data_IF_405948529028
#
_entry.id   IF_405948529028
#
_cell.length_a   1.000
_cell.length_b   1.000
_cell.length_c   1.000
_cell.angle_alpha   90.00
_cell.angle_beta   90.00
_cell.angle_gamma   90.00
#
_symmetry.space_group_name_H-M   'P 1'
#
loop_
_entity.id
_entity.type
_entity.pdbx_description
1 polymer ?
#
# COMPACT_ATOMS: atom_id res chain seq x y z
N UNK A 1 21.04 -9.96 -23.13
CA UNK A 1 19.35 -10.42 -22.86
C UNK A 1 18.84 -10.06 -22.23
N UNK A 2 17.77 -9.04 -22.44
CA UNK A 2 16.30 -8.43 -21.54
C UNK A 2 15.65 -9.44 -20.94
N UNK A 3 16.10 -10.11 -19.65
CA UNK A 3 15.70 -10.74 -18.84
C UNK A 3 13.69 -10.33 -19.21
N UNK A 4 13.25 -10.80 -19.50
CA UNK A 4 11.31 -11.09 -19.81
C UNK A 4 11.19 -10.98 -18.02
N UNK A 5 11.31 -9.71 -17.24
CA UNK A 5 10.57 -9.75 -16.01
C UNK A 5 9.14 -10.23 -15.79
N UNK A 6 8.72 -11.14 -15.66
CA UNK A 6 7.65 -11.64 -15.38
C UNK A 6 6.75 -10.79 -13.92
N UNK A 7 6.11 -9.91 -14.48
CA UNK A 7 5.18 -9.46 -13.55
C UNK A 7 4.42 -10.04 -12.44
N UNK A 8 4.23 -9.42 -11.31
CA UNK A 8 3.06 -10.47 -10.50
C UNK A 8 1.63 -10.45 -10.94
N UNK A 9 1.37 -11.71 -11.02
CA UNK A 9 -0.05 -12.27 -11.51
C UNK A 9 -0.12 -12.37 -13.30
N UNK A 10 1.40 -12.38 -14.36
CA UNK A 10 1.01 -12.83 -15.55
C UNK A 10 0.04 -14.32 -15.69
N UNK A 11 0.74 -15.13 -14.66
CA UNK A 11 -0.05 -16.23 -15.30
C UNK A 11 -1.65 -16.74 -14.99
N UNK A 12 -2.25 -15.08 -14.57
CA UNK A 12 -3.36 -14.79 -14.35
C UNK A 12 -4.47 -14.62 -15.51
N UNK A 13 -5.39 -14.90 -15.46
CA UNK A 13 -6.05 -13.83 -16.76
C UNK A 13 -6.81 -12.81 -15.95
N UNK A 14 -6.82 -12.00 -17.04
CA UNK A 14 -7.14 -10.45 -16.85
C UNK A 14 -8.48 -10.60 -15.60
N UNK A 15 -9.97 -11.40 -16.00
CA UNK A 15 -11.13 -11.68 -15.24
C UNK A 15 -10.59 -12.40 -13.96
N UNK A 16 -9.56 -12.70 -13.47
CA UNK A 16 -9.29 -13.68 -12.12
C UNK A 16 -8.14 -13.00 -11.58
N UNK A 17 -7.42 -11.73 -12.16
CA UNK A 17 -6.31 -11.03 -11.55
C UNK A 17 -6.72 -10.30 -10.39
N UNK A 18 -5.77 -10.26 -9.51
CA UNK A 18 -6.30 -9.41 -8.29
C UNK A 18 -6.12 -7.71 -8.92
N UNK A 19 -6.84 -6.71 -8.73
CA UNK A 19 -7.33 -5.39 -8.92
C UNK A 19 -5.96 -4.45 -9.58
N UNK A 20 -5.18 -4.79 -8.50
CA UNK A 20 -3.75 -3.85 -8.00
C UNK A 20 -3.29 -4.41 -9.13
N UNK A 21 -3.10 -5.78 -9.54
CA UNK A 21 -2.03 -6.63 -10.68
C UNK A 21 -2.74 -6.27 -12.13
N UNK A 22 -3.63 -6.24 -12.12
CA UNK A 22 -4.50 -5.62 -13.43
C UNK A 22 -3.80 -4.11 -13.56
N UNK A 23 -3.96 -3.44 -12.75
CA UNK A 23 -3.45 -1.96 -12.79
C UNK A 23 -1.96 -2.13 -13.47
N UNK A 24 -1.45 -2.95 -12.71
CA UNK A 24 0.00 -2.90 -12.31
C UNK A 24 0.36 -3.24 -14.36
N UNK A 25 -0.19 -4.16 -14.82
CA UNK A 25 -0.21 -4.61 -15.77
C UNK A 25 -0.50 -3.84 -17.10
N UNK A 26 -1.29 -3.20 -16.84
CA UNK A 26 -1.92 -1.61 -17.68
C UNK A 26 -0.74 -0.73 -17.97
N UNK A 27 0.25 -0.95 -16.70
CA UNK A 27 1.39 0.32 -16.50
C UNK A 27 0.75 1.15 -15.25
N UNK A 28 -0.08 1.41 -14.29
CA UNK A 28 -0.10 2.12 -13.41
C UNK A 28 1.19 1.52 -12.66
N UNK A 29 1.83 2.59 -11.83
CA UNK A 29 2.73 2.02 -10.75
C UNK A 29 2.25 2.34 -9.41
N UNK A 30 1.27 3.47 -9.01
CA UNK A 30 1.01 4.00 -7.83
C UNK A 30 -0.65 3.78 -7.19
N UNK A 31 0.09 2.38 -6.72
CA UNK A 31 -1.76 1.54 -6.72
C UNK A 31 -1.87 1.70 -5.22
N UNK A 32 -1.99 2.37 -4.65
CA UNK A 32 -2.24 3.34 -3.40
C UNK A 32 -3.60 4.44 -3.18
N UNK A 33 -4.27 4.51 -2.74
CA UNK A 33 -5.56 5.51 -2.11
C UNK A 33 -5.08 6.52 -1.58
N UNK A 34 -5.13 7.86 -2.50
CA UNK A 34 -4.51 9.59 -2.07
C UNK A 34 -3.01 9.78 -3.18
N UNK A 35 -2.78 8.37 -3.24
CA UNK A 35 -1.54 8.08 -4.39
C UNK A 35 -0.47 8.68 -3.84
N UNK A 36 0.17 9.71 -4.55
CA UNK A 36 1.77 9.88 -4.02
C UNK A 36 1.85 10.70 -2.77
N UNK A 37 0.63 11.84 -3.40
CA UNK A 37 0.82 13.01 -2.52
C UNK A 37 0.83 12.48 -0.56
N UNK A 38 -0.32 11.91 -0.48
CA UNK A 38 -0.53 11.08 0.71
C UNK A 38 1.01 10.00 1.44
N UNK A 39 1.50 9.70 0.33
CA UNK A 39 2.83 8.70 0.48
C UNK A 39 3.77 9.90 1.07
N UNK A 40 3.94 10.65 0.43
CA UNK A 40 5.01 11.80 0.89
C UNK A 40 5.02 12.45 2.16
N UNK A 41 3.30 12.57 2.62
CA UNK A 41 2.88 13.37 4.08
C UNK A 41 3.56 12.53 4.79
N UNK A 42 3.25 11.02 4.72
CA UNK A 42 3.75 9.70 5.41
C UNK A 42 5.09 9.79 6.02
N UNK A 43 6.24 10.02 4.85
CA UNK A 43 7.63 9.97 4.68
C UNK A 43 7.92 11.33 5.38
N UNK A 44 7.40 12.09 5.30
CA UNK A 44 7.22 13.41 6.06
C UNK A 44 7.34 13.27 7.05
N UNK A 45 5.91 12.81 7.96
CA UNK A 45 6.11 12.71 9.33
C UNK A 45 7.06 11.50 10.30
N UNK A 46 7.15 10.30 9.12
CA UNK A 46 8.39 9.78 9.64
C UNK A 46 9.73 10.27 9.69
N UNK A 47 9.90 11.41 9.06
CA UNK A 47 10.86 11.80 9.35
C UNK A 47 12.32 11.39 9.30
N UNK A 48 12.56 10.83 8.41
CA UNK A 48 13.71 9.48 8.37
C UNK A 48 15.29 9.83 8.03
N UNK A 49 16.23 9.53 9.04
CA UNK A 49 17.36 10.42 9.26
C UNK A 49 18.68 9.54 8.30
N UNK A 50 19.26 9.99 8.36
CA UNK A 50 20.91 8.96 7.77
C UNK A 50 21.05 7.96 8.69
N UNK A 51 20.86 8.04 10.10
CA UNK A 51 20.96 6.74 11.11
C UNK A 51 20.09 5.86 11.27
N UNK A 52 18.47 5.85 10.57
CA UNK A 52 17.48 4.74 10.83
C UNK A 52 17.59 3.60 10.15
N UNK A 53 17.34 2.54 10.75
CA UNK A 53 17.12 1.42 10.04
C UNK A 53 15.57 1.42 9.28
N UNK A 54 15.46 1.38 8.35
CA UNK A 54 14.37 1.53 7.80
C UNK A 54 13.39 0.20 7.40
N UNK A 55 12.27 -0.34 7.85
CA UNK A 55 11.54 -1.92 7.10
C UNK A 55 10.50 -1.68 6.24
N UNK A 56 10.69 -1.62 5.09
CA UNK A 56 8.82 -1.57 4.61
C UNK A 56 8.51 -3.03 4.13
N UNK A 57 7.10 -2.95 4.54
CA UNK A 57 5.92 -4.02 4.80
C UNK A 57 5.13 -3.73 3.25
N UNK A 58 5.73 -5.04 2.34
CA UNK A 58 4.67 -4.85 0.95
C UNK A 58 5.25 -3.55 0.01
N UNK A 59 6.52 -3.35 -0.32
CA UNK A 59 7.00 -2.60 -1.65
C UNK A 59 6.36 -2.77 -2.90
N UNK A 60 5.84 -4.09 -2.95
CA UNK A 60 5.01 -4.28 -4.37
C UNK A 60 6.08 -3.99 -5.41
N UNK A 61 6.40 -2.51 -6.18
CA UNK A 61 7.21 -2.24 -7.33
C UNK A 61 8.13 -1.39 -6.57
N UNK A 62 8.19 -0.75 -5.22
CA UNK A 62 9.46 -0.41 -4.91
C UNK A 62 9.58 0.97 -4.99
N UNK A 63 8.84 1.52 -5.54
CA UNK A 63 8.60 3.18 -6.16
C UNK A 63 8.19 3.68 -4.47
N UNK A 64 7.68 3.64 -3.59
CA UNK A 64 7.96 3.88 -1.93
C UNK A 64 9.80 3.65 -1.75
N UNK A 65 10.18 2.54 -2.24
CA UNK A 65 11.60 2.30 -1.33
C UNK A 65 12.21 3.07 -1.93
N UNK A 66 12.24 3.46 -3.47
CA UNK A 66 13.24 4.59 -4.28
C UNK A 66 13.18 5.75 -3.38
N UNK A 67 11.82 6.40 -3.23
CA UNK A 67 11.64 7.76 -2.00
C UNK A 67 12.46 7.41 -1.31
N UNK A 68 12.48 6.58 -0.26
CA UNK A 68 12.58 6.50 0.65
C UNK A 68 14.49 6.06 1.12
N UNK A 69 14.83 5.95 0.26
CA UNK A 69 16.61 5.63 -0.62
C UNK A 69 17.11 6.59 -0.91
N UNK A 70 15.96 7.26 -1.16
CA UNK A 70 16.78 9.07 -2.10
C UNK A 70 16.83 9.67 -0.37
N UNK A 71 16.17 9.35 0.93
CA UNK A 71 16.60 10.00 1.83
C UNK A 71 17.69 9.58 2.49
N UNK A 72 18.26 8.70 1.92
CA UNK A 72 19.61 7.82 2.56
C UNK A 72 19.92 7.43 4.11
N UNK A 73 19.25 6.27 4.45
CA UNK A 73 19.11 5.74 5.49
C UNK A 73 19.84 5.04 5.92
N UNK A 74 20.57 4.53 7.10
CA UNK A 74 21.36 3.54 7.40
C UNK A 74 21.39 2.18 6.86
N UNK A 75 20.32 1.88 7.10
CA UNK A 75 19.41 0.21 6.12
C UNK A 75 17.89 0.26 5.50
N UNK A 76 18.09 0.10 4.77
CA UNK A 76 16.58 -0.37 3.92
C UNK A 76 15.91 -1.88 3.94
N UNK A 77 15.37 -2.67 4.45
CA UNK A 77 14.70 -4.04 3.91
C UNK A 77 13.12 -4.12 3.44
N UNK A 78 13.01 -4.10 2.39
CA UNK A 78 11.92 -4.41 1.80
C UNK A 78 11.27 -5.91 2.57
N UNK A 79 9.81 -5.83 3.20
CA UNK A 79 9.28 -7.69 3.12
C UNK A 79 8.65 -7.74 1.94
N UNK A 80 8.35 -8.89 1.40
CA UNK A 80 7.04 -8.56 0.19
C UNK A 80 7.32 -10.60 -0.16
N UNK A 81 6.03 -10.70 0.24
CA UNK A 81 5.69 -11.88 -0.07
C UNK A 81 5.67 -12.46 -1.75
N UNK A 82 5.53 -11.89 -2.39
CA UNK A 82 5.55 -12.10 -4.14
C UNK A 82 6.44 -12.29 -4.44
N UNK A 83 7.14 -13.51 -4.83
CA UNK A 83 8.63 -13.61 -5.57
C UNK A 83 8.88 -12.26 -6.85
N UNK A 84 7.55 -12.31 -7.53
CA UNK A 84 8.10 -11.62 -8.66
C UNK A 84 8.05 -10.10 -8.42
N UNK A 85 7.29 -9.86 -7.29
CA UNK A 85 7.39 -8.10 -6.94
C UNK A 85 8.65 -8.15 -6.12
N UNK A 86 9.04 -9.04 -5.51
CA UNK A 86 10.66 -9.05 -5.09
C UNK A 86 11.83 -8.74 -5.56
N UNK A 87 11.59 -9.94 -6.62
CA UNK A 87 12.67 -10.13 -7.78
C UNK A 87 12.26 -8.50 -8.12
N UNK A 88 11.43 -7.32 -8.71
CA UNK A 88 11.38 -6.23 -9.28
C UNK A 88 12.11 -5.83 -8.06
N UNK A 89 11.30 -5.61 -6.73
CA UNK A 89 12.20 -4.49 -5.73
C UNK A 89 13.85 -4.62 -5.64
N UNK A 90 14.04 -5.57 -5.61
CA UNK A 90 15.65 -6.27 -5.61
C UNK A 90 16.59 -5.82 -6.60
N UNK A 91 15.88 -5.61 -8.19
CA UNK A 91 16.45 -5.26 -9.30
C UNK A 91 15.96 -3.67 -9.29
N UNK A 92 15.44 -2.94 -8.72
CA UNK A 92 15.64 -1.26 -8.20
C UNK A 92 16.28 -1.09 -6.92
N UNK A 93 16.74 -1.99 -6.11
CA UNK A 93 17.49 -1.58 -5.16
C UNK A 93 19.20 -1.48 -5.67
N UNK A 94 19.12 -1.91 -6.69
CA UNK A 94 20.60 -2.15 -7.24
C UNK A 94 21.21 -1.00 -7.40
N UNK A 95 22.52 -1.00 -6.62
CA UNK A 95 23.62 0.37 -6.58
C UNK A 95 22.76 1.39 -5.34
N UNK A 96 21.61 1.29 -4.56
CA UNK A 96 21.45 2.11 -3.73
C UNK A 96 21.05 1.34 -1.87
N UNK A 97 21.83 -0.01 -1.82
CA UNK A 97 21.72 -0.46 -1.04
C UNK A 97 21.42 -1.33 0.43
N UNK A 98 20.04 -1.22 -0.41
CA UNK A 98 18.82 -1.68 0.35
C UNK A 98 18.81 -3.37 -0.31
N UNK A 99 17.71 -3.73 0.64
CA UNK A 99 17.51 -5.46 0.76
C UNK A 99 16.22 -5.72 0.29
N UNK A 100 15.75 -6.41 -0.49
CA UNK A 100 14.05 -7.16 -0.15
C UNK A 100 13.77 -8.49 0.06
N UNK A 101 13.72 -8.98 1.10
CA UNK A 101 13.54 -10.62 1.73
C UNK A 101 11.92 -10.92 1.34
N UNK A 102 11.86 -12.31 0.64
CA UNK A 102 10.52 -12.82 0.73
C UNK A 102 10.54 -13.36 1.74
N UNK A 103 9.44 -13.27 2.61
CA UNK A 103 9.03 -13.22 4.05
C UNK A 103 7.07 -12.62 3.93
N UNK A 104 6.61 -12.80 4.68
CA UNK A 104 5.26 -12.31 5.35
C UNK A 104 5.37 -11.41 6.16
N UNK A 105 4.43 -10.36 6.63
CA UNK A 105 5.12 -8.85 7.18
C UNK A 105 4.33 -9.49 8.79
N UNK A 106 3.60 -10.62 9.00
CA UNK A 106 3.57 -11.51 10.44
C UNK A 106 4.39 -12.30 10.94
N UNK A 107 5.53 -12.30 9.84
CA UNK A 107 6.23 -13.11 10.19
C UNK A 107 7.53 -12.87 9.46
N UNK A 108 8.46 -11.85 9.67
CA UNK A 108 9.56 -11.63 8.95
C UNK A 108 10.73 -12.51 8.99
N UNK A 109 11.06 -13.11 9.87
CA UNK A 109 12.01 -14.15 10.59
C UNK A 109 13.23 -12.30 10.98
N UNK A 110 13.08 -11.32 10.97
CA UNK A 110 14.17 -9.99 11.51
C UNK A 110 13.91 -10.21 13.04
N UNK A 111 15.24 -9.79 13.29
CA UNK A 111 15.46 -9.88 14.90
C UNK A 111 14.29 -8.30 15.95
N UNK A 112 13.83 -8.83 16.97
CA UNK A 112 13.24 -7.77 17.63
C UNK A 112 14.45 -6.60 18.02
N UNK A 113 13.52 -5.02 17.77
CA UNK A 113 14.29 -3.84 17.72
C UNK A 113 15.25 -3.63 16.86
N UNK A 114 15.23 -4.42 16.16
CA UNK A 114 15.78 -4.18 14.33
C UNK A 114 15.62 -2.85 13.84
N UNK A 115 14.64 -2.04 13.88
CA UNK A 115 14.43 -1.37 13.28
C UNK A 115 14.14 0.58 13.90
N UNK A 116 14.37 1.35 13.48
CA UNK A 116 13.95 2.45 13.87
C UNK A 116 12.74 3.19 12.73
N UNK A 117 12.42 2.70 12.15
CA UNK A 117 10.92 3.42 11.36
C UNK A 117 10.65 1.88 10.54
N UNK A 118 9.04 1.77 10.32
CA UNK A 118 8.58 0.26 9.75
C UNK A 118 7.33 1.48 9.33
N UNK A 119 6.91 1.20 8.11
CA UNK A 119 5.29 1.22 6.77
C UNK A 119 5.17 0.46 6.21
N UNK A 120 3.99 0.86 5.87
CA UNK A 120 3.57 -0.15 4.91
C UNK A 120 2.40 0.47 3.88
N UNK A 121 2.22 0.70 2.66
CA UNK A 121 1.04 1.17 1.94
C UNK A 121 0.00 -0.15 1.59
N UNK A 122 -1.59 0.42 1.59
CA UNK A 122 -2.27 -0.34 0.73
C UNK A 122 -2.61 -1.96 0.95
N UNK A 123 -1.58 -2.40 2.14
CA UNK A 123 -1.77 -3.67 2.66
C UNK A 123 -2.93 -3.84 3.20
N UNK A 124 -2.59 -3.32 4.01
CA UNK A 124 -3.48 -4.03 5.84
C UNK A 124 -4.74 -4.33 5.30
N UNK A 125 -5.45 -2.85 4.58
CA UNK A 125 -7.14 -3.32 4.49
C UNK A 125 -7.47 -4.27 3.64
N UNK A 126 -6.66 -5.13 3.24
CA UNK A 126 -6.41 -6.67 2.32
C UNK A 126 -7.03 -7.54 3.25
N UNK A 127 -6.42 -7.66 4.49
CA UNK A 127 -6.32 -8.33 5.69
C UNK A 127 -7.34 -8.52 6.64
N UNK A 128 -7.80 -9.49 7.25
CA UNK A 128 -8.89 -9.90 8.38
C UNK A 128 -8.51 -8.90 9.43
N UNK A 129 -9.17 -8.98 10.47
CA UNK A 129 -8.77 -8.23 11.65
C UNK A 129 -7.47 -9.15 12.29
N UNK A 130 -7.82 -10.16 12.67
CA UNK A 130 -5.96 -10.64 13.00
C UNK A 130 -5.28 -10.79 12.47
N UNK A 131 -5.41 -10.71 11.55
CA UNK A 131 -4.12 -10.38 10.28
C UNK A 131 -3.49 -9.36 10.45
N UNK A 132 -4.24 -8.28 10.43
CA UNK A 132 -4.03 -6.94 10.60
C UNK A 132 -3.32 -6.25 11.98
N UNK A 133 -3.65 -7.15 13.21
CA UNK A 133 -3.16 -7.15 14.44
C UNK A 133 -1.81 -8.12 14.46
N UNK A 134 -1.81 -8.91 13.68
CA UNK A 134 -0.32 -9.89 13.66
C UNK A 134 0.73 -8.69 13.20
N UNK A 135 0.37 -8.11 12.08
CA UNK A 135 1.28 -7.54 10.88
C UNK A 135 1.85 -6.12 12.27
N UNK A 136 0.37 -5.74 12.79
CA UNK A 136 1.10 -4.14 13.78
C UNK A 136 1.98 -5.04 14.91
N UNK A 137 1.41 -5.89 15.60
CA UNK A 137 2.21 -6.70 16.07
C UNK A 137 3.92 -6.54 15.81
N UNK A 138 4.07 -7.79 14.55
CA UNK A 138 5.27 -7.94 14.31
C UNK A 138 6.25 -6.48 14.08
N UNK A 139 5.56 -5.29 13.37
CA UNK A 139 5.89 -4.17 13.26
C UNK A 139 6.55 -3.69 14.60
N UNK A 140 5.51 -3.86 15.65
CA UNK A 140 5.75 -2.93 17.16
C UNK A 140 7.16 -4.35 17.86
N UNK A 141 7.03 -5.33 17.02
CA UNK A 141 8.86 -6.31 17.94
C UNK A 141 9.44 -5.56 17.26
N UNK A 142 9.69 -5.55 16.06
CA UNK A 142 10.68 -5.23 15.19
C UNK A 142 10.91 -3.41 15.89
N UNK A 143 10.15 -2.89 15.96
CA UNK A 143 10.80 -1.27 16.06
C UNK A 143 11.56 -1.48 17.62
N UNK A 144 12.75 -0.44 17.87
CA UNK A 144 13.40 0.18 18.97
C UNK A 144 12.09 0.66 19.55
N UNK A 145 12.37 1.03 21.12
CA UNK A 145 11.69 1.91 21.97
C UNK A 145 11.09 3.19 21.06
N UNK A 146 10.73 4.39 20.81
CA UNK A 146 11.01 5.30 20.37
C UNK A 146 10.94 5.25 19.09
N UNK A 147 10.85 4.22 18.16
CA UNK A 147 10.72 3.86 16.83
C UNK A 147 8.96 4.35 16.15
N UNK A 148 9.36 4.56 15.15
CA UNK A 148 8.01 5.00 14.07
C UNK A 148 7.73 3.92 13.26
N UNK A 149 6.24 4.46 13.28
CA UNK A 149 5.11 2.92 12.58
C UNK A 149 4.46 4.35 11.98
N UNK A 150 4.34 3.88 10.28
CA UNK A 150 3.56 4.39 9.20
C UNK A 150 2.75 3.38 8.40
N UNK A 151 1.12 4.00 8.54
CA UNK A 151 0.55 3.22 7.64
C UNK A 151 -0.42 3.93 6.12
N UNK A 152 -0.62 3.68 5.44
CA UNK A 152 -0.96 4.17 4.08
C UNK A 152 -2.15 3.46 3.65
N UNK A 153 -3.72 3.39 4.01
CA UNK A 153 -4.65 2.90 3.62
C UNK A 153 -5.88 3.55 3.52
N UNK A 154 -6.70 2.46 3.36
CA UNK A 154 -8.08 2.89 3.12
C UNK A 154 -8.95 3.11 4.37
N UNK A 155 -9.87 4.34 4.23
CA UNK A 155 -10.80 4.49 5.57
C UNK A 155 -11.66 4.48 5.32
N UNK A 156 -13.15 4.15 5.87
CA UNK A 156 -14.40 4.36 6.02
C UNK A 156 -15.11 5.84 6.79
N UNK A 157 -15.28 6.44 6.31
CA UNK A 157 -16.01 7.55 6.76
C UNK A 157 -17.98 7.60 6.23
N UNK A 158 -18.70 8.38 7.63
CA UNK A 158 -18.63 8.86 8.81
C UNK A 158 -17.64 7.71 9.92
N UNK A 159 -17.26 8.18 11.26
CA UNK A 159 -16.94 6.98 11.59
C UNK A 159 -17.85 5.64 12.55
N UNK A 160 -19.31 6.33 12.59
CA UNK A 160 -20.60 6.13 13.11
C UNK A 160 -21.20 5.02 11.67
N UNK A 161 -20.65 4.26 10.77
CA UNK A 161 -21.15 4.36 9.69
C UNK A 161 -21.61 2.68 10.13
N UNK A 162 -23.18 2.74 9.51
CA UNK A 162 -24.60 1.61 9.64
C UNK A 162 -23.56 0.46 9.04
N UNK A 163 -23.71 -1.19 10.01
CA UNK A 163 -22.89 -2.35 10.06
C UNK A 163 -23.63 -2.58 8.00
N UNK A 164 -24.74 -2.62 8.14
CA UNK A 164 -25.30 -2.83 6.36
C UNK A 164 -24.32 -2.27 5.33
N UNK A 165 -24.62 -0.62 5.73
CA UNK A 165 -23.59 -0.14 4.87
C UNK A 165 -22.08 -0.85 4.71
N UNK A 166 -21.24 -1.28 5.74
CA UNK A 166 -19.90 -0.98 5.83
C UNK A 166 -19.92 -3.04 4.93
N UNK A 167 -20.82 -3.75 5.26
CA UNK A 167 -20.82 -4.97 4.90
C UNK A 167 -21.00 -4.84 3.16
N UNK A 168 -21.78 -3.81 2.87
CA UNK A 168 -21.80 -3.77 1.49
C UNK A 168 -20.68 -3.16 0.71
N UNK A 169 -20.63 -2.31 1.52
CA UNK A 169 -18.76 -1.59 0.96
C UNK A 169 -17.83 -2.57 0.41
N UNK A 170 -16.90 -3.69 2.07
CA UNK A 170 -16.40 -4.41 2.00
C UNK A 170 -16.75 -5.80 1.01
N UNK A 171 -18.28 -5.79 0.73
CA UNK A 171 -18.42 -7.25 -0.35
C UNK A 171 -18.31 -6.60 -1.57
N UNK A 172 -18.52 -4.83 -1.90
CA UNK A 172 -18.62 -4.64 -3.50
C UNK A 172 -17.04 -4.22 -3.94
N UNK A 173 -16.47 -4.01 -2.57
CA UNK A 173 -14.61 -3.85 -3.08
C UNK A 173 -14.89 -5.14 -3.21
N UNK A 174 -13.92 -6.54 -2.37
CA UNK A 174 -13.83 -7.61 -2.21
C UNK A 174 -14.51 -8.45 -3.76
N UNK A 175 -15.78 -8.42 -4.15
CA UNK A 175 -15.87 -8.86 -5.32
C UNK A 175 -15.05 -8.02 -6.72
N UNK A 176 -15.25 -6.85 -6.78
CA UNK A 176 -14.91 -5.97 -7.59
C UNK A 176 -12.90 -5.95 -8.35
N UNK A 177 -12.38 -5.95 -6.79
CA UNK A 177 -10.85 -5.83 -6.89
C UNK A 177 -10.54 -7.37 -6.99
N UNK A 178 -11.64 -8.33 -6.37
CA UNK A 178 -10.64 -9.43 -6.38
C UNK A 178 -9.65 -10.15 -5.69
N UNK A 179 -9.95 -9.39 -4.35
CA UNK A 179 -9.00 -9.58 -2.94
C UNK A 179 -9.74 -8.88 -1.95
N UNK A 180 -9.31 -9.71 -0.86
CA UNK A 180 -10.12 -8.69 0.11
C UNK A 180 -9.73 -7.48 0.61
N UNK A 181 -11.17 -6.61 0.95
CA UNK A 181 -10.99 -5.30 0.85
C UNK A 181 -12.20 -4.70 2.80
N UNK A 182 -11.40 -5.03 3.63
CA UNK A 182 -12.04 -4.43 5.14
C UNK A 182 -11.78 -3.13 5.72
N UNK A 183 -11.84 -2.04 4.96
CA UNK A 183 -11.47 -0.72 5.51
C UNK A 183 -11.82 -1.03 7.22
N UNK A 184 -11.02 0.03 7.59
CA UNK A 184 -11.70 0.77 9.06
C UNK A 184 -11.79 2.15 9.58
N UNK A 185 -12.32 2.45 10.15
CA UNK A 185 -12.62 3.90 10.25
C UNK A 185 -12.04 4.20 11.04
N UNK A 186 -11.62 5.63 11.37
CA UNK A 186 -10.34 6.39 11.32
C UNK A 186 -10.04 6.13 12.88
N UNK A 187 -10.99 6.24 13.82
CA UNK A 187 -11.05 5.28 15.16
C UNK A 187 -10.74 3.99 15.38
N UNK A 188 -11.46 3.41 14.74
CA UNK A 188 -10.69 1.68 14.12
C UNK A 188 -9.26 1.59 14.29
N UNK A 189 -8.51 2.92 12.97
CA UNK A 189 -7.55 2.40 12.84
C UNK A 189 -6.40 2.54 14.08
N UNK A 190 -7.02 3.99 14.66
CA UNK A 190 -6.18 4.66 15.93
C UNK A 190 -6.02 3.41 16.94
N UNK A 191 -7.53 3.14 17.30
CA UNK A 191 -7.26 1.83 18.65
C UNK A 191 -6.66 0.89 18.06
N UNK A 192 -6.70 0.24 17.03
CA UNK A 192 -5.50 -0.75 16.38
C UNK A 192 -4.62 -0.84 16.75
N UNK A 193 -3.59 0.30 16.25
CA UNK A 193 -2.47 0.74 16.53
C UNK A 193 -1.89 1.29 17.93
N UNK A 194 -2.91 1.81 18.49
CA UNK A 194 -2.60 1.92 19.97
C UNK A 194 -2.63 1.09 20.89
N UNK A 195 -3.80 -0.49 20.67
CA UNK A 195 -3.75 -1.01 21.33
C UNK A 195 -2.18 -1.95 21.41
N UNK A 196 -1.68 -2.11 20.08
CA UNK A 196 -0.15 -2.26 20.22
C UNK A 196 0.98 -1.52 20.40
N UNK A 197 0.41 -1.05 21.11
CA UNK A 197 1.67 0.15 22.05
C UNK A 197 2.04 1.56 21.18
N UNK A 198 1.61 2.31 19.98
CA UNK A 198 1.80 2.92 19.34
C UNK A 198 1.04 4.33 20.28
N UNK A 199 1.92 4.90 20.48
CA UNK A 199 1.17 6.58 20.29
C UNK A 199 1.20 7.10 19.12
N UNK A 200 -0.72 7.97 18.69
CA UNK A 200 -0.96 8.66 17.37
C UNK A 200 0.01 9.96 17.39
N UNK A 201 0.55 9.80 16.26
CA UNK A 201 1.98 11.45 16.31
C UNK A 201 1.21 12.01 15.42
N UNK A 202 0.48 11.63 14.12
CA UNK A 202 -0.20 12.32 12.81
C UNK A 202 -1.04 11.71 12.27
N UNK A 203 -2.37 12.05 12.06
CA UNK A 203 -3.28 11.00 11.29
C UNK A 203 -3.74 12.16 10.11
N UNK A 204 -3.86 12.05 9.21
CA UNK A 204 -3.84 12.72 7.60
C UNK A 204 -4.82 12.27 7.06
N UNK A 205 -5.88 12.35 6.01
CA UNK A 205 -7.37 12.33 5.44
C UNK A 205 -6.72 12.38 3.92
N UNK A 206 -6.93 12.30 2.93
CA UNK A 206 -7.46 12.65 1.38
C UNK A 206 -8.72 11.95 1.11
N UNK A 207 -9.38 12.65 -0.10
CA UNK A 207 -10.19 12.32 -1.16
C UNK A 207 -9.80 10.61 -1.90
N UNK A 208 -10.33 9.45 -1.94
CA UNK A 208 -9.93 8.35 -2.72
C UNK A 208 -10.26 8.38 -4.17
N UNK A 209 -9.40 9.09 -4.64
CA UNK A 209 -9.47 9.28 -6.37
C UNK A 209 -8.51 8.32 -7.11
N UNK A 210 -8.42 7.11 -6.76
CA UNK A 210 -7.38 6.51 -7.58
C UNK A 210 -7.41 6.25 -9.41
N UNK A 211 -8.60 6.25 -9.43
CA UNK A 211 -9.09 6.31 -11.09
C UNK A 211 -9.56 7.40 -11.77
N UNK A 212 -9.54 8.58 -10.97
CA UNK A 212 -10.02 9.61 -11.50
C UNK A 212 -8.89 10.27 -12.27
N UNK A 213 -9.12 10.78 -13.58
CA UNK A 213 -8.19 11.40 -14.42
C UNK A 213 -6.86 12.35 -14.19
N UNK A 214 -7.58 13.42 -13.53
CA UNK A 214 -6.47 14.46 -12.86
C UNK A 214 -5.65 13.66 -12.22
N UNK A 215 -5.80 12.83 -11.48
CA UNK A 215 -5.31 12.34 -10.34
C UNK A 215 -4.09 11.00 -11.21
N UNK A 216 -4.98 10.60 -11.96
CA UNK A 216 -3.58 9.52 -12.78
C UNK A 216 -2.56 10.46 -13.77
N UNK A 217 -2.66 11.61 -13.78
CA UNK A 217 -1.63 12.35 -14.64
C UNK A 217 -1.32 13.04 -13.50
N UNK A 218 -1.19 13.55 -12.23
CA UNK A 218 -0.13 13.71 -11.03
C UNK A 218 0.00 12.98 -10.81
N UNK A 219 -0.04 11.78 -10.96
CA UNK A 219 0.70 10.22 -10.35
C UNK A 219 1.61 9.51 -11.09
N UNK A 220 1.08 9.42 -12.70
CA UNK A 220 2.02 8.28 -13.58
C UNK A 220 2.33 9.60 -14.51
N UNK A 221 1.75 10.89 -14.88
CA UNK A 221 2.14 11.61 -15.79
C UNK A 221 1.69 11.55 -16.79
N UNK A 222 1.16 12.01 -18.30
CA UNK A 222 0.64 12.49 -19.38
C UNK A 222 1.32 11.08 -20.24
N UNK A 223 2.39 11.09 -20.08
CA UNK A 223 2.59 10.00 -21.54
C UNK A 223 2.18 8.61 -20.48
N UNK A 224 2.04 8.51 -19.43
CA UNK A 224 1.80 7.04 -19.40
C UNK A 224 0.58 6.74 -19.02
N UNK A 225 -0.34 7.74 -18.81
CA UNK A 225 -1.73 8.01 -18.61
C UNK A 225 -2.48 7.59 -20.20
N UNK A 226 -1.46 8.33 -21.58
CA UNK A 226 -1.94 7.37 -22.86
C UNK A 226 -1.84 6.28 -23.09
N UNK A 227 -0.39 5.84 -22.28
CA UNK A 227 0.25 4.21 -22.35
C UNK A 227 -1.46 3.35 -22.22
N UNK A 228 -1.45 3.49 -20.95
CA UNK A 228 -2.56 2.84 -19.87
C UNK A 228 -3.62 3.30 -21.12
N UNK A 229 -4.39 4.12 -21.55
CA UNK A 229 -5.24 4.66 -22.01
C UNK A 229 -5.29 3.55 -23.40
N UNK A 230 -3.92 3.56 -24.31
CA UNK A 230 -3.87 2.86 -25.36
C UNK A 230 -4.11 0.89 -25.04
N UNK A 231 -3.21 0.93 -23.72
CA UNK A 231 -3.74 -0.86 -23.27
C UNK A 231 -5.05 -1.23 -23.72
N UNK A 232 -6.33 -0.39 -23.16
CA UNK A 232 -7.43 -0.31 -22.16
C UNK A 232 -8.11 -0.29 -24.01
N UNK A 233 -7.99 0.13 -24.68
CA UNK A 233 -8.50 0.00 -25.75
C UNK A 233 -8.36 -1.32 -26.35
N UNK A 234 -6.77 -2.15 -26.55
CA UNK A 234 -6.50 -3.26 -27.13
C UNK A 234 -7.17 -4.28 -26.41
N UNK A 235 -7.24 -4.13 -24.92
CA UNK A 235 -7.69 -5.13 -24.04
C UNK A 235 -9.11 -4.83 -23.29
N UNK A 236 -9.93 -5.45 -24.13
CA UNK A 236 -11.31 -5.37 -23.80
C UNK A 236 -11.88 -5.81 -22.25
N UNK A 237 -11.56 -7.11 -21.91
CA UNK A 237 -11.52 -7.90 -20.12
C UNK A 237 -11.29 -6.59 -19.72
N UNK A 238 -9.50 -6.42 -19.38
CA UNK A 238 -8.65 -5.25 -18.27
C UNK A 238 -9.41 -4.07 -18.57
N UNK A 239 -10.44 -3.23 -19.92
CA UNK A 239 -11.18 -2.63 -19.84
C UNK A 239 -12.20 -2.28 -19.17
N UNK A 240 -13.45 -3.31 -19.36
CA UNK A 240 -14.43 -3.47 -18.58
C UNK A 240 -14.30 -3.86 -17.16
N UNK A 241 -12.84 -4.27 -16.77
CA UNK A 241 -12.55 -4.81 -14.76
C UNK A 241 -12.08 -3.26 -14.32
N UNK A 242 -11.29 -2.52 -15.05
CA UNK A 242 -11.03 -1.28 -14.60
C UNK A 242 -12.03 -0.53 -14.51
N UNK A 243 -13.56 -0.25 -15.21
CA UNK A 243 -14.49 0.77 -15.19
C UNK A 243 -15.00 -0.04 -14.24
N UNK A 244 -15.38 -1.42 -13.76
CA UNK A 244 -15.77 -1.83 -12.69
C UNK A 244 -15.56 -1.66 -11.66
N UNK A 245 -13.91 -1.47 -11.23
CA UNK A 245 -12.94 -1.01 -10.30
C UNK A 245 -13.94 0.67 -10.11
N UNK A 246 -13.72 1.16 -11.05
CA UNK A 246 -13.81 2.75 -11.02
C UNK A 246 -15.25 3.18 -10.77
N UNK A 247 -16.33 2.15 -11.05
CA UNK A 247 -17.61 2.70 -10.76
C UNK A 247 -18.06 2.08 -9.19
N UNK A 248 -17.43 1.34 -8.85
CA UNK A 248 -17.47 0.68 -7.00
C UNK A 248 -17.26 2.05 -6.56
N UNK A 249 -15.57 2.06 -6.81
CA UNK A 249 -14.88 3.70 -5.87
C UNK A 249 -15.95 5.36 -6.39
N UNK A 250 -16.28 4.64 -6.88
CA UNK A 250 -17.21 6.21 -7.11
C UNK A 250 -18.57 5.99 -6.25
N UNK A 251 -19.32 4.91 -6.61
CA UNK A 251 -20.59 4.22 -6.20
C UNK A 251 -20.52 4.44 -4.27
N UNK A 252 -19.02 4.44 -3.64
CA UNK A 252 -18.54 4.14 -2.51
C UNK A 252 -17.78 5.42 -2.09
N UNK A 253 -17.87 6.13 -2.54
CA UNK A 253 -17.02 7.58 -2.89
C UNK A 253 -17.33 8.73 -1.41
N UNK A 254 -18.68 8.73 -1.15
CA UNK A 254 -18.60 9.26 -0.08
C UNK A 254 -18.64 8.89 1.31
N UNK A 255 -18.43 7.17 1.32
CA UNK A 255 -17.68 6.62 2.43
C UNK A 255 -16.24 6.13 2.54
N UNK A 256 -15.61 6.73 1.58
CA UNK A 256 -14.12 5.60 1.51
C UNK A 256 -13.37 7.52 1.33
N UNK A 257 -11.78 7.24 2.29
CA UNK A 257 -10.97 7.84 2.08
C UNK A 257 -9.97 7.37 2.13
N UNK A 258 -8.41 7.60 2.12
CA UNK A 258 -7.40 7.65 2.10
C UNK A 258 -7.11 8.10 3.41
N UNK A 259 -6.34 7.35 4.30
CA UNK A 259 -5.46 7.94 5.20
C UNK A 259 -4.01 7.25 5.48
N UNK A 260 -3.37 8.10 5.84
CA UNK A 260 -2.20 8.30 6.63
C UNK A 260 -2.43 7.90 8.44
N UNK A 261 -1.33 7.57 8.91
CA UNK A 261 -1.12 7.67 10.68
C UNK A 261 0.14 7.41 10.75
N UNK A 262 0.80 8.18 11.48
CA UNK A 262 1.92 8.03 12.10
C UNK A 262 1.99 7.94 13.45
N UNK A 263 2.53 6.59 13.79
CA UNK A 263 2.75 6.15 15.58
C UNK A 263 4.20 6.25 15.59
N UNK A 264 3.82 6.40 16.89
CA UNK A 264 5.85 6.09 17.88
C UNK A 264 5.75 4.42 19.07
N UNK A 265 6.52 4.10 18.94
CA UNK A 265 6.29 3.29 19.85
C UNK A 265 6.36 3.36 21.27
N UNK A 266 5.78 3.27 22.20
CA UNK A 266 6.25 3.73 23.32
C UNK A 266 7.42 3.04 24.24
#
# INVERSE_FOLDING_TARGET
>A
MTSVTCLPGDHLDAAKMPGHWLLLRLGKRVLRPGGLELTRRMLDALNIQPDDDVVEFGPGLGLTACLTLALKPHSYVGIERDENAARIVRHRLQGFGGQCLIASADETGLANAQASVIYGEAMLTMHNQNQKAAIIAEAARLLRPGGRYGIHELCLVPDELPRETRDLIERDLTTTIHVGARPLTIPEWQALLTEHGFSITQCVTAPMHLLEVPRLIQDEGLGRVLLIAGRLLRDREARARVFAIKNTFRKHGCHLRAITIVGRKS
#
